data_IF_036732238038
#
_entry.id   IF_036732238038
#
_cell.length_a   1.000
_cell.length_b   1.000
_cell.length_c   1.000
_cell.angle_alpha   90.00
_cell.angle_beta   90.00
_cell.angle_gamma   90.00
#
_symmetry.space_group_name_H-M   'P 1'
#
loop_
_entity.id
_entity.type
_entity.pdbx_description
1 polymer ?
#
# COMPACT_ATOMS: atom_id res chain seq x y z
N UNK A 1 -13.34 -4.15 4.80
CA UNK A 1 -13.20 -2.20 4.21
C UNK A 1 -13.70 -3.07 2.52
N UNK A 2 -14.38 -2.03 2.60
CA UNK A 2 -14.17 -1.97 1.23
C UNK A 2 -13.74 -1.08 -0.12
N UNK A 3 -14.04 -1.76 -1.35
CA UNK A 3 -12.74 -0.91 -2.21
C UNK A 3 -13.09 0.87 -2.06
N UNK A 4 -14.03 1.49 -1.47
CA UNK A 4 -14.51 3.17 -1.30
C UNK A 4 -13.80 3.43 -0.39
N UNK A 5 -13.92 2.85 0.67
CA UNK A 5 -13.12 3.26 1.81
C UNK A 5 -11.69 3.31 1.46
N UNK A 6 -11.16 2.13 1.02
CA UNK A 6 -9.71 1.72 1.08
C UNK A 6 -9.30 3.13 0.07
N UNK A 7 -9.54 3.19 -0.88
CA UNK A 7 -9.69 4.65 -2.29
C UNK A 7 -9.54 6.00 -1.63
N UNK A 8 -10.51 5.93 -0.82
CA UNK A 8 -10.36 7.41 -0.21
C UNK A 8 -9.27 7.60 0.57
N UNK A 9 -8.98 6.46 2.05
CA UNK A 9 -7.82 6.80 2.62
C UNK A 9 -6.53 7.03 1.72
N UNK A 10 -6.26 5.99 0.72
CA UNK A 10 -4.95 5.89 0.06
C UNK A 10 -5.08 7.77 -0.63
N UNK A 11 -5.96 8.05 -1.23
CA UNK A 11 -6.23 9.53 -1.78
C UNK A 11 -5.96 10.67 -1.04
N UNK A 12 -6.39 10.26 0.53
CA UNK A 12 -6.15 11.25 1.09
C UNK A 12 -4.72 11.92 1.50
N UNK A 13 -3.62 10.60 1.50
CA UNK A 13 -1.95 11.24 1.55
C UNK A 13 -1.62 12.20 0.79
N UNK A 14 -1.06 12.75 1.37
CA UNK A 14 -0.56 14.55 0.59
C UNK A 14 0.03 13.96 -1.06
N UNK A 15 0.19 14.29 -1.62
CA UNK A 15 0.47 14.45 -3.26
C UNK A 15 -0.17 12.97 -3.49
N UNK A 16 -0.75 12.27 -3.55
CA UNK A 16 -1.02 10.81 -4.07
C UNK A 16 -2.01 10.90 -5.04
N UNK A 17 -1.76 10.10 -6.24
CA UNK A 17 -2.41 10.22 -7.43
C UNK A 17 -2.70 8.31 -7.99
N UNK A 18 -3.70 8.63 -8.47
CA UNK A 18 -4.48 6.92 -8.84
C UNK A 18 -4.18 7.15 -10.46
N UNK A 19 -3.58 5.82 -10.82
CA UNK A 19 -3.12 5.54 -12.37
C UNK A 19 -3.58 3.89 -12.37
N UNK A 20 -4.04 3.62 -14.11
CA UNK A 20 -3.43 2.42 -14.20
C UNK A 20 -2.85 1.90 -15.22
N UNK A 21 -1.26 2.07 -14.80
CA UNK A 21 -0.27 1.72 -15.87
C UNK A 21 0.14 0.35 -16.57
N UNK A 22 0.13 -0.22 -16.22
CA UNK A 22 -0.51 -1.74 -16.24
C UNK A 22 -1.71 -2.29 -17.71
N UNK A 23 -2.49 -2.35 -16.92
CA UNK A 23 -4.10 -2.48 -17.56
C UNK A 23 -5.09 -1.65 -16.52
N UNK A 24 -6.34 -2.14 -16.98
CA UNK A 24 -7.75 -1.62 -16.65
C UNK A 24 -8.19 -2.14 -15.38
N UNK A 25 -7.37 -2.92 -14.75
CA UNK A 25 -7.72 -3.30 -13.24
C UNK A 25 -6.79 -3.39 -12.33
N UNK A 26 -5.42 -3.29 -12.43
CA UNK A 26 -4.28 -2.76 -11.26
C UNK A 26 -4.38 -1.18 -11.22
N UNK A 27 -5.09 -1.26 -10.09
CA UNK A 27 -4.91 0.51 -9.53
C UNK A 27 -3.54 0.43 -8.96
N UNK A 28 -2.76 1.69 -9.57
CA UNK A 28 -1.92 2.15 -8.75
C UNK A 28 -1.44 3.03 -8.45
N UNK A 29 -1.43 3.81 -6.61
CA UNK A 29 -1.09 5.23 -6.15
C UNK A 29 0.12 5.16 -6.10
N UNK A 30 0.65 6.46 -6.49
CA UNK A 30 1.67 7.29 -6.93
C UNK A 30 1.74 7.91 -5.87
N UNK A 31 3.12 8.40 -5.43
CA UNK A 31 3.06 9.47 -4.79
C UNK A 31 4.33 10.40 -5.19
N UNK A 32 4.48 11.19 -6.33
CA UNK A 32 5.70 11.96 -6.68
C UNK A 32 6.88 11.04 -7.67
N UNK A 33 5.56 10.04 -8.44
CA UNK A 33 6.24 9.16 -9.54
C UNK A 33 6.60 8.27 -8.73
N UNK A 34 6.57 7.53 -7.57
CA UNK A 34 6.85 6.75 -7.22
C UNK A 34 5.45 5.35 -6.46
N UNK A 35 5.35 4.50 -6.69
CA UNK A 35 4.26 3.55 -6.37
C UNK A 35 4.26 3.45 -4.60
N UNK A 36 3.70 3.08 -4.08
CA UNK A 36 3.30 2.76 -2.54
C UNK A 36 2.16 1.92 -2.77
N UNK A 37 1.43 1.69 -3.20
CA UNK A 37 -0.19 1.10 -2.79
C UNK A 37 -0.33 0.95 -4.37
N UNK A 38 -0.73 -0.76 -4.61
CA UNK A 38 -1.11 -1.41 -6.04
C UNK A 38 -2.32 -2.30 -5.49
N UNK A 39 -3.05 -2.59 -6.12
CA UNK A 39 -4.13 -3.16 -5.92
C UNK A 39 -4.97 -4.10 -7.06
N UNK A 40 -6.06 -4.96 -7.58
CA UNK A 40 -6.61 -5.38 -8.78
C UNK A 40 -8.45 -4.69 -7.83
N UNK A 41 -8.95 -3.63 -8.44
CA UNK A 41 -10.25 -3.26 -8.45
C UNK A 41 -11.31 -4.39 -8.34
N UNK A 42 -10.91 -5.65 -9.33
CA UNK A 42 -12.10 -6.72 -9.16
C UNK A 42 -11.60 -7.76 -8.33
N UNK A 43 -10.76 -7.69 -7.40
CA UNK A 43 -10.36 -8.44 -6.44
C UNK A 43 -11.45 -8.94 -5.41
N UNK A 44 -11.80 -10.43 -4.89
CA UNK A 44 -12.92 -10.68 -3.99
C UNK A 44 -12.03 -11.91 -3.55
N UNK A 45 -11.53 -11.89 -2.07
CA UNK A 45 -11.30 -10.48 -1.33
C UNK A 45 -10.50 -9.61 -1.68
N UNK A 46 -10.57 -8.66 -2.15
CA UNK A 46 -9.52 -7.33 -2.27
C UNK A 46 -7.99 -7.48 -1.33
N UNK A 47 -7.04 -7.39 -2.30
CA UNK A 47 -5.83 -7.59 -2.11
C UNK A 47 -4.90 -6.36 -2.49
N UNK A 48 -4.30 -5.62 -1.34
CA UNK A 48 -3.66 -4.86 -1.12
C UNK A 48 -1.70 -4.96 -1.68
N UNK A 49 -1.23 -4.62 -2.30
CA UNK A 49 0.30 -5.09 -2.17
C UNK A 49 1.37 -3.10 -1.58
N UNK A 50 1.41 -3.27 -0.24
CA UNK A 50 2.15 -2.52 0.05
C UNK A 50 3.61 -2.67 0.36
N UNK A 51 4.47 -1.57 0.15
CA UNK A 51 6.20 -1.62 0.48
C UNK A 51 5.86 -1.70 2.64
N UNK A 52 7.14 -2.21 2.57
CA UNK A 52 7.68 -2.68 4.19
C UNK A 52 8.89 -2.75 4.02
N UNK A 53 9.55 -2.26 5.28
CA UNK A 53 10.49 -2.52 5.94
C UNK A 53 10.59 -3.82 6.07
N UNK A 54 11.71 -4.71 5.50
CA UNK A 54 12.17 -6.32 5.26
C UNK A 54 11.63 -6.94 6.67
N UNK A 55 12.32 -6.54 7.70
CA UNK A 55 12.13 -7.63 8.71
C UNK A 55 10.91 -6.89 9.89
N UNK A 56 10.32 -6.19 9.43
CA UNK A 56 9.13 -5.72 9.67
C UNK A 56 7.72 -6.44 9.33
N UNK A 57 8.02 -6.71 7.91
CA UNK A 57 7.58 -7.21 6.70
C UNK A 57 7.45 -8.68 7.02
N UNK A 58 8.36 -9.79 7.44
CA UNK A 58 8.41 -10.85 8.17
C UNK A 58 7.74 -10.92 9.46
N UNK A 59 7.95 -9.98 10.13
CA UNK A 59 7.05 -9.97 11.43
C UNK A 59 5.44 -10.41 11.18
N UNK A 60 4.95 -9.40 10.42
CA UNK A 60 3.63 -9.04 10.00
C UNK A 60 3.50 -10.23 9.11
N UNK A 61 3.81 -11.18 8.28
CA UNK A 61 3.79 -12.31 7.83
C UNK A 61 3.66 -13.34 8.70
N UNK A 62 4.32 -13.80 9.89
CA UNK A 62 3.83 -14.40 11.13
C UNK A 62 3.17 -13.88 11.72
N UNK A 63 2.74 -12.98 11.54
CA UNK A 63 1.29 -12.72 12.80
C UNK A 63 0.11 -12.50 12.34
N UNK A 64 -0.12 -12.42 10.73
CA UNK A 64 -1.63 -12.41 10.08
C UNK A 64 -1.10 -13.05 9.15
N UNK A 65 -1.97 -14.61 8.90
CA UNK A 65 -2.38 -15.16 8.20
C UNK A 65 -2.55 -14.96 6.51
N UNK A 66 -2.61 -13.47 6.39
CA UNK A 66 -3.43 -12.36 5.48
C UNK A 66 -2.93 -11.85 4.75
N UNK A 67 -1.51 -12.00 5.61
CA UNK A 67 -0.31 -11.16 4.69
C UNK A 67 0.64 -11.81 4.35
N UNK A 68 0.91 -11.76 3.05
CA UNK A 68 1.67 -13.07 2.37
C UNK A 68 3.07 -11.75 1.57
N UNK A 69 3.84 -12.32 1.28
CA UNK A 69 4.82 -11.82 0.05
C UNK A 69 4.06 -11.27 -0.63
N UNK A 70 4.67 -10.20 -1.53
CA UNK A 70 4.22 -9.14 -2.51
C UNK A 70 4.20 -10.21 -3.38
N UNK A 71 2.74 -10.37 -4.24
CA UNK A 71 2.92 -10.98 -5.42
C UNK A 71 3.01 -10.41 -6.91
N UNK A 72 3.87 -10.74 -7.59
CA UNK A 72 4.59 -9.65 -8.88
C UNK A 72 5.89 -8.90 -8.56
N UNK A 73 6.13 -8.74 -6.85
CA UNK A 73 6.89 -7.65 -6.43
C UNK A 73 8.18 -8.31 -5.54
N UNK A 74 9.07 -7.80 -5.17
CA UNK A 74 10.05 -7.54 -4.73
C UNK A 74 9.46 -8.28 -3.23
N UNK A 75 9.37 -9.15 -3.30
CA UNK A 75 9.16 -10.18 -1.86
C UNK A 75 10.03 -9.88 -0.33
N UNK A 76 11.20 -8.79 -0.55
CA UNK A 76 11.36 -8.91 0.49
C UNK A 76 11.21 -7.10 0.88
N UNK A 77 10.62 -6.41 -0.13
CA UNK A 77 10.26 -5.19 -0.04
C UNK A 77 8.77 -4.85 -0.04
N UNK A 78 7.97 -6.06 -0.11
CA UNK A 78 6.54 -5.69 -0.53
C UNK A 78 5.82 -6.82 0.40
N UNK A 79 4.68 -6.56 1.07
CA UNK A 79 3.32 -7.83 1.30
C UNK A 79 2.16 -7.69 0.62
N UNK A 80 2.07 -8.36 0.28
CA UNK A 80 -0.12 -8.33 -0.03
C UNK A 80 -0.37 -8.61 0.89
N UNK A 81 -1.52 -7.74 1.24
CA UNK A 81 -2.58 -7.89 2.41
C UNK A 81 -3.75 -8.67 1.71
N UNK A 82 -4.44 -9.53 2.61
CA UNK A 82 -5.63 -10.22 1.76
C UNK A 82 -6.36 -9.09 2.69
N UNK A 83 -7.37 -8.12 2.28
CA UNK A 83 -8.63 -7.88 3.19
C UNK A 83 -10.28 -8.56 3.30
N UNK A 84 -9.91 -9.98 3.82
CA UNK A 84 -10.53 -10.88 4.16
C UNK A 84 -11.92 -10.56 5.69
N UNK A 85 -11.65 -9.50 6.10
CA UNK A 85 -11.97 -9.09 7.29
C UNK A 85 -10.87 -9.34 8.87
N UNK A 86 -10.09 -10.09 8.43
CA UNK A 86 -9.18 -11.14 9.50
C UNK A 86 -8.48 -10.15 10.27
N UNK A 87 -8.03 -8.96 9.95
CA UNK A 87 -7.51 -7.49 10.13
C UNK A 87 -7.87 -6.51 10.63
N UNK A 88 -7.83 -5.61 11.13
CA UNK A 88 -8.59 -4.37 11.47
C UNK A 88 -8.41 -3.50 10.51
N UNK A 89 -9.33 -2.42 10.49
CA UNK A 89 -9.07 -1.29 9.70
C UNK A 89 -7.83 -0.56 9.90
N UNK A 90 -7.75 -0.36 11.16
CA UNK A 90 -6.95 0.65 12.02
C UNK A 90 -5.51 -0.04 11.55
N UNK A 91 -5.75 -1.43 11.64
CA UNK A 91 -4.17 -2.08 11.09
C UNK A 91 -3.92 -1.74 9.96
N UNK A 92 -4.38 -1.79 9.08
CA UNK A 92 -4.66 -1.90 7.42
C UNK A 92 -4.68 -0.81 7.34
N UNK A 93 -4.94 0.75 7.86
CA UNK A 93 -4.29 2.38 7.42
C UNK A 93 -3.17 2.57 7.57
N UNK A 94 -2.40 2.16 9.14
CA UNK A 94 -1.02 2.12 9.49
C UNK A 94 -0.26 1.30 8.29
N UNK A 95 -0.44 0.05 7.91
CA UNK A 95 0.38 -0.67 6.89
C UNK A 95 0.47 0.44 5.63
N UNK A 96 -0.97 1.13 5.17
CA UNK A 96 -0.73 2.36 4.32
C UNK A 96 0.19 3.31 4.24
N UNK A 97 -0.12 3.81 5.63
CA UNK A 97 0.86 4.80 6.14
C UNK A 97 2.27 4.48 6.35
N UNK A 98 2.83 3.24 6.62
CA UNK A 98 4.23 3.03 6.51
C UNK A 98 4.91 3.08 5.52
N UNK A 99 3.67 2.48 4.41
CA UNK A 99 4.44 2.41 2.78
C UNK A 99 4.52 3.59 2.45
N UNK A 100 3.66 4.68 2.68
CA UNK A 100 3.59 6.01 2.08
C UNK A 100 5.48 6.71 2.40
N UNK A 101 5.35 6.75 3.89
CA UNK A 101 5.95 6.68 4.35
C UNK A 101 7.79 6.50 4.04
N UNK A 102 7.92 5.37 4.21
CA UNK A 102 9.05 4.87 3.08
C UNK A 102 9.29 5.34 1.61
N UNK A 103 8.35 5.35 0.99
CA UNK A 103 8.55 5.98 -0.63
C UNK A 103 8.95 7.20 -0.45
N UNK A 104 8.02 8.33 0.65
CA UNK A 104 8.62 9.48 0.44
C UNK A 104 10.19 9.82 1.58
N UNK A 105 10.36 9.04 2.27
CA UNK A 105 12.00 9.24 2.97
C UNK A 105 13.30 8.60 1.71
N UNK A 106 12.59 7.98 1.13
CA UNK A 106 12.97 7.55 -0.63
C UNK A 106 13.18 8.72 -1.64
N UNK A 107 12.50 9.15 -1.63
CA UNK A 107 12.75 10.71 -2.13
C UNK A 107 13.80 11.90 -1.87
N UNK A 108 14.31 12.60 -3.02
CA UNK A 108 15.02 13.97 -2.63
C UNK A 108 14.08 15.04 -1.68
N UNK A 109 14.93 14.91 -0.52
CA UNK A 109 14.02 16.26 0.39
C UNK A 109 13.57 17.27 -0.67
N UNK A 110 13.91 17.87 -1.32
CA UNK A 110 13.31 18.46 -2.28
C UNK A 110 12.48 18.16 -3.25
N UNK A 111 11.47 16.95 -3.48
CA UNK A 111 10.77 16.42 -3.59
C UNK A 111 9.89 16.12 -3.11
N UNK A 112 9.75 15.55 -1.82
CA UNK A 112 9.00 15.14 -0.85
C UNK A 112 7.60 16.30 -0.69
N UNK A 113 6.55 15.58 -0.27
CA UNK A 113 5.11 16.49 -0.25
C UNK A 113 5.37 17.37 0.98
N UNK A 114 4.63 18.54 1.07
CA UNK A 114 4.66 19.01 2.55
C UNK A 114 3.63 18.33 3.19
N UNK A 115 3.75 17.24 4.31
CA UNK A 115 3.02 17.20 4.90
C UNK A 115 2.09 17.59 5.88
N UNK A 116 1.27 18.09 5.92
CA UNK A 116 0.21 19.00 7.12
C UNK A 116 0.64 18.21 8.49
N UNK A 117 0.85 18.73 9.17
CA UNK A 117 1.27 18.45 10.27
C UNK A 117 0.36 18.53 11.36
#
# INVERSE_FOLDING_TARGET
>A
MNFETLRSYLLSKPAAVETFPFDEETLVLKVCGKMFALLNIYGDPLRINLKCDPDKAEVLRELFPAIIPGYHMNKRHWNTVILDGSIADDEIFSMIDDSYDLVVQGLPKSKRPISPS
#
